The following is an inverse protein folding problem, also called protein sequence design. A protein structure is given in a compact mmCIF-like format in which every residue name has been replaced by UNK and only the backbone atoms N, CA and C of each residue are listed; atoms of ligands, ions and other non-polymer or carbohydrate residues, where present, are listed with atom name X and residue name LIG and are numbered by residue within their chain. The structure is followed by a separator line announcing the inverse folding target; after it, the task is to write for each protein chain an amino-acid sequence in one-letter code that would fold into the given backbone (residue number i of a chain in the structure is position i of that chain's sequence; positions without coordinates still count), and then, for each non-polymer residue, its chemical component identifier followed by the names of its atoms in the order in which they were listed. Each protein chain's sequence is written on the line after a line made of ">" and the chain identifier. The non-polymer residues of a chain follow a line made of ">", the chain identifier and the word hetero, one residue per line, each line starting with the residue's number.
data_IF_114251219636
#
_entry.id   IF_114251219636
#
_cell.length_a   1.000
_cell.length_b   1.000
_cell.length_c   1.000
_cell.angle_alpha   90.00
_cell.angle_beta   90.00
_cell.angle_gamma   90.00
#
_symmetry.space_group_name_H-M   'P 1'
#
loop_
_entity.id
_entity.type
_entity.pdbx_description
1 polymer ?
#
# COMPACT_ATOMS: atom_id res chain seq x y z
N UNK A 1 -33.98 -2.25 12.61
CA UNK A 1 -33.15 -3.31 11.88
C UNK A 1 -32.17 -1.80 11.62
N UNK A 2 -30.96 -2.16 11.36
CA UNK A 2 -30.26 -0.98 11.08
C UNK A 2 -29.83 -1.60 9.94
N UNK A 3 -30.08 -0.71 8.43
CA UNK A 3 -29.27 -1.20 7.07
C UNK A 3 -27.71 -0.95 7.42
N UNK A 4 -26.86 -2.08 7.16
CA UNK A 4 -25.50 -1.70 6.84
C UNK A 4 -25.88 -1.07 5.34
N UNK A 5 -25.75 0.47 5.32
CA UNK A 5 -25.60 0.58 3.96
C UNK A 5 -23.98 0.77 3.86
N UNK A 6 -23.50 -0.73 2.28
CA UNK A 6 -22.23 -0.84 1.72
C UNK A 6 -21.85 0.15 1.09
N UNK A 7 -21.00 1.45 1.65
CA UNK A 7 -20.40 2.78 1.16
C UNK A 7 -19.48 1.96 -0.50
N UNK A 8 -19.45 1.64 -1.76
CA UNK A 8 -18.23 1.14 -2.10
C UNK A 8 -17.03 1.76 -1.90
N UNK A 9 -16.19 0.62 -1.98
CA UNK A 9 -14.81 1.11 -1.97
C UNK A 9 -14.69 2.32 -3.12
N UNK A 10 -14.33 3.86 -2.39
CA UNK A 10 -13.42 4.95 -3.84
C UNK A 10 -12.46 5.29 -3.43
N UNK A 11 -11.92 5.32 -4.79
CA UNK A 11 -10.94 5.61 -4.85
C UNK A 11 -10.27 7.02 -4.26
N UNK A 12 -9.84 7.51 -3.45
CA UNK A 12 -8.89 8.39 -3.37
C UNK A 12 -7.46 8.79 -4.12
N UNK A 13 -7.32 9.37 -4.82
CA UNK A 13 -6.33 10.23 -5.73
C UNK A 13 -5.88 10.71 -4.98
N UNK A 14 -4.61 10.95 -4.13
CA UNK A 14 -4.27 12.19 -3.24
C UNK A 14 -2.86 12.32 -3.87
N UNK A 15 -3.43 13.29 -5.14
CA UNK A 15 -1.36 13.69 -5.74
C UNK A 15 -1.21 14.58 -4.61
N UNK A 16 0.39 14.69 -4.72
CA UNK A 16 1.17 15.40 -3.90
C UNK A 16 2.02 16.02 -4.34
N UNK A 17 2.16 16.95 -5.28
CA UNK A 17 3.04 18.02 -5.95
C UNK A 17 4.10 18.63 -4.88
N UNK A 18 5.39 18.11 -4.74
CA UNK A 18 6.54 18.97 -4.84
C UNK A 18 6.09 19.92 -2.69
N UNK A 19 5.74 19.09 -2.13
CA UNK A 19 6.87 18.80 -0.79
C UNK A 19 7.70 17.97 -0.39
N UNK A 20 8.82 18.22 -0.11
CA UNK A 20 10.05 17.26 1.18
C UNK A 20 9.70 17.09 1.82
N UNK A 21 8.65 16.21 1.72
CA UNK A 21 8.05 14.84 2.82
C UNK A 21 8.67 14.02 2.27
N UNK A 22 10.17 13.79 2.02
CA UNK A 22 10.26 12.22 2.48
C UNK A 22 10.03 11.59 3.28
N UNK A 23 9.09 11.34 2.97
CA UNK A 23 8.39 9.69 4.27
C UNK A 23 9.49 9.02 4.38
N UNK A 24 9.79 8.74 5.73
CA UNK A 24 10.99 7.91 6.49
C UNK A 24 10.35 6.77 6.32
N UNK A 25 10.76 5.44 5.59
CA UNK A 25 10.61 4.12 5.84
C UNK A 25 9.58 3.59 6.79
N UNK A 26 9.88 4.25 8.16
CA UNK A 26 9.01 4.14 9.41
C UNK A 26 7.65 4.66 9.16
N UNK A 27 7.16 5.62 8.55
CA UNK A 27 6.09 6.67 8.44
C UNK A 27 5.43 5.31 7.79
N UNK A 28 5.86 4.96 6.66
CA UNK A 28 4.96 3.78 5.94
C UNK A 28 4.71 2.47 6.61
N UNK A 29 5.91 2.29 7.85
CA UNK A 29 5.72 1.45 8.51
C UNK A 29 4.77 1.72 9.50
N UNK A 30 4.28 2.55 10.20
CA UNK A 30 3.75 3.35 11.06
C UNK A 30 1.81 2.76 10.56
N UNK A 31 1.54 2.96 9.17
CA UNK A 31 0.57 3.57 8.68
C UNK A 31 0.10 1.49 7.84
N UNK A 32 1.18 1.05 7.64
CA UNK A 32 0.59 -0.72 7.65
C UNK A 32 0.73 -1.39 9.09
N UNK A 33 1.58 -1.06 10.14
CA UNK A 33 1.02 -1.28 11.72
C UNK A 33 -0.55 -0.86 12.20
N UNK A 34 -0.78 0.19 11.74
CA UNK A 34 -2.27 0.84 11.80
C UNK A 34 -3.09 -0.46 11.03
N UNK A 35 -2.95 -0.58 9.80
CA UNK A 35 -3.72 -1.45 8.96
C UNK A 35 -3.43 -2.79 9.53
N UNK A 36 -2.89 -3.61 10.20
CA UNK A 36 -2.69 -4.40 10.81
C UNK A 36 -3.60 -4.77 11.96
N UNK A 37 -3.33 -3.60 12.54
CA UNK A 37 -4.01 -3.13 14.09
C UNK A 37 -5.85 -3.18 13.98
N UNK A 38 -6.41 -2.57 12.80
CA UNK A 38 -7.81 -1.53 12.74
C UNK A 38 -8.52 -3.46 11.98
N UNK A 39 -7.73 -3.86 11.71
CA UNK A 39 -8.59 -5.13 10.89
C UNK A 39 -9.05 -4.42 9.44
N UNK A 40 -8.19 -3.89 8.81
CA UNK A 40 -9.02 -3.34 7.69
C UNK A 40 -9.65 -4.04 6.74
N UNK A 41 -11.47 -3.56 6.41
CA UNK A 41 -11.87 -4.70 5.42
C UNK A 41 -11.44 -4.92 4.02
N UNK A 42 -11.79 -6.70 3.84
CA UNK A 42 -11.17 -7.18 2.92
C UNK A 42 -11.25 -5.88 1.19
N UNK A 43 -10.75 -6.41 0.37
CA UNK A 43 -10.57 -4.79 -0.63
C UNK A 43 -10.54 -3.37 -0.66
N UNK A 44 -9.85 -3.12 0.77
CA UNK A 44 -9.32 -1.90 1.37
C UNK A 44 -7.89 -1.91 0.21
N UNK A 45 -7.71 -0.73 -0.11
CA UNK A 45 -6.58 -0.89 -0.71
C UNK A 45 -6.21 0.85 -0.57
N UNK A 46 -4.96 1.17 -0.76
CA UNK A 46 -3.93 2.26 -0.79
C UNK A 46 -2.96 2.60 -1.73
N UNK A 47 -3.14 3.19 -2.17
CA UNK A 47 -1.81 3.47 -3.33
C UNK A 47 -1.08 5.03 -3.24
N UNK A 48 0.25 5.20 -3.36
CA UNK A 48 1.10 6.18 -2.60
C UNK A 48 2.28 6.15 -4.24
N UNK A 49 2.43 7.42 -4.61
CA UNK A 49 3.86 7.11 -5.43
C UNK A 49 4.97 7.40 -4.40
N UNK A 50 6.03 7.04 -4.81
CA UNK A 50 7.82 6.78 -4.66
C UNK A 50 8.73 7.05 -5.63
N UNK A 51 9.09 8.42 -5.82
CA UNK A 51 10.72 8.54 -6.14
C UNK A 51 11.54 7.63 -6.26
N UNK A 52 11.47 7.11 -5.42
CA UNK A 52 13.15 6.75 -4.92
C UNK A 52 13.22 4.93 -4.74
N UNK A 53 13.42 3.99 -5.54
CA UNK A 53 13.14 3.04 -5.37
C UNK A 53 13.58 2.07 -4.16
N UNK A 54 14.62 3.09 -3.68
CA UNK A 54 15.87 2.00 -2.45
C UNK A 54 14.88 2.31 -1.33
N UNK A 55 13.49 3.73 -1.20
CA UNK A 55 12.69 3.61 -0.29
C UNK A 55 11.94 2.68 -0.17
N UNK A 56 10.88 2.31 -1.30
CA UNK A 56 10.25 1.07 -1.75
C UNK A 56 10.62 -0.16 -1.32
N UNK A 57 12.00 -0.80 -1.67
CA UNK A 57 13.01 -1.69 -0.93
C UNK A 57 13.39 -1.79 1.01
N UNK A 58 13.57 -0.74 1.20
CA UNK A 58 13.61 -0.79 2.79
C UNK A 58 11.86 -0.76 3.16
N UNK A 59 11.03 -0.22 3.00
CA UNK A 59 9.79 -0.77 3.17
C UNK A 59 9.30 -2.14 3.70
N UNK A 60 9.60 -2.59 2.05
CA UNK A 60 9.01 -3.80 2.33
C UNK A 60 10.43 -4.59 3.27
N UNK A 61 11.44 -4.10 3.11
CA UNK A 61 11.74 -5.44 4.65
C UNK A 61 12.05 -4.71 5.90
N UNK A 62 11.14 -3.79 6.35
CA UNK A 62 10.48 -3.47 7.53
C UNK A 62 9.35 -4.57 7.89
N UNK A 63 8.48 -4.27 6.93
CA UNK A 63 7.35 -4.76 6.68
C UNK A 63 7.57 -6.46 6.98
N UNK A 64 8.35 -7.35 5.88
CA UNK A 64 8.80 -8.58 6.05
C UNK A 64 9.68 -9.04 7.83
N UNK A 65 9.69 -8.14 8.64
CA UNK A 65 9.99 -8.17 10.17
C UNK A 65 9.56 -8.01 10.69
N UNK A 66 8.12 -7.86 10.63
CA UNK A 66 6.92 -7.69 11.49
C UNK A 66 6.10 -9.17 11.75
N UNK A 67 6.08 -9.69 11.02
CA UNK A 67 5.86 -11.41 11.48
C UNK A 67 6.65 -12.18 10.97
N UNK A 68 6.44 -13.47 11.43
CA UNK A 68 7.54 -14.55 11.59
C UNK A 68 6.89 -15.57 9.82
N UNK A 69 5.64 -15.73 9.83
CA UNK A 69 4.87 -15.89 8.68
C UNK A 69 4.91 -15.14 7.49
N UNK A 70 6.02 -13.85 7.48
CA UNK A 70 5.75 -13.01 6.29
C UNK A 70 6.28 -13.86 5.05
N UNK A 71 5.68 -13.72 3.85
CA UNK A 71 6.14 -14.09 2.38
C UNK A 71 6.46 -13.49 1.99
N UNK A 72 7.89 -13.51 1.31
CA UNK A 72 8.91 -12.52 0.82
C UNK A 72 8.80 -12.79 -0.49
N UNK A 73 8.61 -11.89 -1.84
CA UNK A 73 8.68 -11.79 -2.99
C UNK A 73 10.03 -10.88 -3.61
N UNK A 74 10.78 -10.42 -4.57
CA UNK A 74 11.41 -9.45 -5.11
C UNK A 74 10.70 -7.80 -4.87
N UNK A 75 9.30 -7.97 -4.94
CA UNK A 75 9.15 -6.76 -4.86
C UNK A 75 7.34 -6.69 -4.12
N UNK A 76 7.22 -7.60 -3.37
CA UNK A 76 5.89 -7.56 -2.21
C UNK A 76 6.68 -8.70 -0.95
N UNK A 77 5.78 -8.09 -0.07
CA UNK A 77 5.55 -9.15 1.42
C UNK A 77 4.05 -8.71 1.46
N UNK A 78 3.78 -10.74 1.71
CA UNK A 78 2.48 -10.64 2.53
C UNK A 78 2.44 -11.05 4.07
N UNK A 79 1.48 -10.66 4.31
CA UNK A 79 1.16 -11.12 6.02
C UNK A 79 -0.18 -11.83 5.74
N UNK A 80 -0.02 -12.86 6.86
CA UNK A 80 -1.16 -13.74 7.06
C UNK A 80 -1.68 -12.93 8.41
N UNK A 81 -3.29 -12.35 8.64
CA UNK A 81 -3.41 -11.55 9.42
C UNK A 81 -4.42 -13.13 10.52
N UNK A 82 -4.67 -12.23 11.75
CA UNK A 82 -5.53 -13.44 12.66
C UNK A 82 -6.50 -13.73 11.98
N UNK A 83 -7.47 -12.74 11.48
CA UNK A 83 -8.90 -12.61 10.52
C UNK A 83 -8.63 -13.85 9.25
N UNK A 84 -7.92 -14.68 9.41
CA UNK A 84 -7.72 -15.37 8.00
C UNK A 84 -7.66 -14.04 6.63
N UNK A 85 -7.32 -12.99 6.92
CA UNK A 85 -7.23 -12.46 5.63
C UNK A 85 -5.70 -12.03 5.29
N UNK A 86 -5.22 -11.11 4.20
CA UNK A 86 -3.73 -11.03 3.60
C UNK A 86 -3.56 -9.83 3.79
N UNK A 87 -2.79 -8.86 4.42
CA UNK A 87 -1.97 -7.96 4.10
C UNK A 87 -1.39 -7.74 3.65
N UNK A 88 -1.30 -7.23 1.64
CA UNK A 88 -0.39 -7.51 1.04
C UNK A 88 0.31 -5.93 0.49
N UNK A 89 1.91 -5.46 0.92
CA UNK A 89 2.88 -4.45 0.35
C UNK A 89 3.41 -4.77 -0.62
N UNK A 90 3.03 -4.24 -1.57
CA UNK A 90 4.14 -4.13 -3.09
C UNK A 90 4.49 -3.20 -3.49
N UNK A 91 5.64 -2.53 -4.55
CA UNK A 91 5.87 -1.98 -5.28
C UNK A 91 5.98 -2.28 -6.72
N UNK A 92 5.18 -1.16 -7.50
CA UNK A 92 5.40 -1.71 -8.89
C UNK A 92 6.31 -0.37 -9.67
N UNK A 93 6.42 -0.59 -10.54
CA UNK A 93 6.87 1.21 -11.53
C UNK A 93 5.96 1.34 -12.22
N UNK A 94 5.63 2.74 -12.12
CA UNK A 94 4.43 3.39 -12.94
C UNK A 94 4.85 2.89 -14.35
N UNK A 95 4.99 3.04 -15.20
CA UNK A 95 5.35 2.76 -16.65
C UNK A 95 4.56 1.46 -16.70
N UNK A 96 4.56 0.52 -15.64
CA UNK A 96 3.91 -0.55 -15.69
C UNK A 96 2.22 -0.81 -15.48
N UNK A 97 1.44 0.04 -15.66
CA UNK A 97 0.59 0.64 -15.18
C UNK A 97 -0.44 0.92 -16.44
N UNK A 98 -0.80 -0.16 -17.42
CA UNK A 98 -1.18 0.21 -18.89
C UNK A 98 -3.06 0.19 -18.05
N UNK A 99 -3.41 1.34 -18.68
CA UNK A 99 -4.63 1.20 -18.82
C UNK A 99 -5.73 2.55 -18.29
N UNK A 100 -5.13 2.90 -17.34
CA UNK A 100 -5.82 4.12 -16.68
C UNK A 100 -5.49 5.26 -17.23
N UNK A 101 -6.57 6.48 -17.88
CA UNK A 101 -5.75 7.37 -18.31
C UNK A 101 -5.93 8.32 -17.53
N UNK A 102 -4.25 8.25 -17.80
CA UNK A 102 -3.23 9.30 -16.35
C UNK A 102 -3.56 10.76 -16.79
N UNK A 103 -5.06 11.34 -15.63
CA UNK A 103 -4.88 12.93 -15.64
C UNK A 103 -3.78 13.02 -14.55
N UNK A 104 -2.80 12.67 -14.29
CA UNK A 104 -1.70 12.69 -13.09
C UNK A 104 -0.76 13.50 -14.35
N UNK A 105 -1.14 14.38 -14.86
CA UNK A 105 0.21 15.20 -15.44
C UNK A 105 1.15 16.04 -14.37
N UNK A 106 0.81 15.12 -13.31
CA UNK A 106 0.84 15.42 -11.42
C UNK A 106 2.10 14.69 -10.92
N UNK A 107 3.49 15.11 -10.52
CA UNK A 107 4.54 14.79 -10.53
C UNK A 107 5.45 13.31 -11.02
N UNK A 108 6.42 13.09 -10.62
CA UNK A 108 7.68 12.62 -11.01
C UNK A 108 7.80 10.95 -10.71
N UNK A 109 6.77 10.64 -10.04
CA UNK A 109 6.58 9.06 -9.29
C UNK A 109 7.39 8.08 -10.44
N UNK A 110 8.35 7.45 -10.38
CA UNK A 110 8.78 6.49 -11.56
C UNK A 110 8.15 5.18 -10.37
N UNK A 111 7.78 4.99 -9.13
CA UNK A 111 7.51 3.94 -8.53
C UNK A 111 5.92 4.27 -7.81
N UNK A 112 5.18 3.27 -7.54
CA UNK A 112 3.98 3.17 -6.75
C UNK A 112 3.63 2.07 -5.87
N UNK A 113 3.79 2.39 -4.27
CA UNK A 113 4.06 1.66 -3.45
C UNK A 113 2.07 1.12 -3.13
N UNK A 114 1.38 -0.29 -2.86
CA UNK A 114 0.14 -0.50 -2.56
C UNK A 114 0.39 -1.14 -1.64
N UNK A 115 -0.74 -0.79 -0.57
CA UNK A 115 -1.19 -1.49 0.38
C UNK A 115 -2.73 -2.38 -0.05
N UNK A 116 -2.88 -3.29 0.39
CA UNK A 116 -4.33 -3.99 0.20
C UNK A 116 -4.23 -5.01 0.79
N UNK A 117 -5.70 -5.12 1.54
CA UNK A 117 -6.39 -6.04 1.96
C UNK A 117 -7.00 -7.34 1.13
N UNK A 118 -6.91 -8.57 0.99
CA UNK A 118 -7.15 -9.53 0.32
C UNK A 118 -7.74 -10.88 1.23
N UNK A 119 -8.81 -11.06 1.00
CA UNK A 119 -9.08 -12.68 1.17
C UNK A 119 -8.24 -14.22 1.37
N UNK A 120 -8.23 -15.10 1.85
CA UNK A 120 -7.75 -15.89 1.83
C UNK A 120 -7.39 -16.55 0.47
#
# INVERSE_FOLDING_TARGET
>A
METIISIPNQRLIVTRCHMLVQYYPREYLELILDWLKNDKPVGSYFSFGINILKLAKKVLKLVSGLAENARNSKRSVTIITENSTKLKVSYVARRNLHGEKDDRQVCSEEWILNIRMLGI
#
